data_IF_314059473421
#
_entry.id   IF_314059473421
#
_cell.length_a   1.000
_cell.length_b   1.000
_cell.length_c   1.000
_cell.angle_alpha   90.00
_cell.angle_beta   90.00
_cell.angle_gamma   90.00
#
_symmetry.space_group_name_H-M   'P 1'
#
loop_
_entity.id
_entity.type
_entity.pdbx_description
1 polymer ?
#
# COMPACT_ATOMS: atom_id res chain seq x y z
N UNK A 1 14.47 65.92 -1.85
CA UNK A 1 14.61 64.50 -2.38
C UNK A 1 15.41 63.46 -1.88
N UNK A 2 14.66 62.82 -1.44
CA UNK A 2 15.26 61.94 -0.64
C UNK A 2 14.99 60.27 -1.02
N UNK A 3 15.60 59.85 -1.60
CA UNK A 3 14.97 58.36 -1.71
C UNK A 3 15.14 57.36 -0.77
N UNK A 4 14.05 56.88 -0.58
CA UNK A 4 13.67 55.94 -0.06
C UNK A 4 14.35 54.43 -0.15
N UNK A 5 15.15 53.82 0.03
CA UNK A 5 16.37 52.44 -0.20
C UNK A 5 14.94 51.59 -0.41
N UNK A 6 15.07 50.35 -0.44
CA UNK A 6 13.96 49.37 -0.39
C UNK A 6 14.79 48.64 0.99
N UNK A 7 13.69 48.01 2.23
CA UNK A 7 14.28 47.16 3.30
C UNK A 7 14.18 46.11 2.85
N UNK A 8 15.66 45.51 2.17
CA UNK A 8 15.61 43.76 2.26
C UNK A 8 16.14 43.46 3.29
N UNK A 9 15.52 43.22 4.63
CA UNK A 9 15.21 42.83 5.90
C UNK A 9 14.39 41.63 6.17
N UNK A 10 13.94 40.49 5.07
CA UNK A 10 12.89 39.82 5.59
C UNK A 10 14.01 38.96 6.39
N UNK A 11 14.32 39.45 7.79
CA UNK A 11 14.70 38.36 8.73
C UNK A 11 13.24 37.01 8.93
N UNK A 12 13.15 36.44 8.98
CA UNK A 12 12.97 34.48 8.57
C UNK A 12 12.16 34.77 10.48
N UNK A 13 11.60 35.24 10.95
CA UNK A 13 10.70 35.43 12.60
C UNK A 13 10.83 33.33 12.37
N UNK A 14 10.99 32.89 13.75
CA UNK A 14 10.44 31.58 14.22
C UNK A 14 9.49 31.48 14.07
N UNK A 15 8.39 32.49 13.86
CA UNK A 15 7.43 32.21 13.38
C UNK A 15 6.52 32.12 12.24
N UNK A 16 7.64 32.54 11.13
CA UNK A 16 7.82 32.39 9.49
C UNK A 16 8.11 31.01 9.10
N UNK A 17 9.66 30.70 10.00
CA UNK A 17 9.81 29.10 10.33
C UNK A 17 8.31 28.33 10.48
N UNK A 18 8.20 28.17 11.34
CA UNK A 18 6.79 27.31 11.70
C UNK A 18 5.68 27.24 10.47
N UNK A 19 4.99 28.36 10.08
CA UNK A 19 3.95 28.79 8.92
C UNK A 19 4.39 27.92 7.95
N UNK A 20 6.05 28.00 7.20
CA UNK A 20 6.54 27.26 6.54
C UNK A 20 7.10 25.84 6.51
N UNK A 21 6.94 25.23 7.99
CA UNK A 21 7.05 23.86 8.37
C UNK A 21 5.89 23.31 8.81
N UNK A 22 5.03 23.42 9.27
CA UNK A 22 3.78 23.53 9.28
C UNK A 22 2.88 23.28 7.86
N UNK A 23 3.51 23.79 6.87
CA UNK A 23 2.80 23.71 5.36
C UNK A 23 3.11 22.50 4.68
N UNK A 24 4.04 21.71 5.46
CA UNK A 24 4.57 20.50 4.80
C UNK A 24 6.14 20.85 4.65
N UNK A 25 6.97 20.53 5.28
CA UNK A 25 8.39 19.83 5.50
C UNK A 25 7.86 18.36 4.73
N UNK A 26 7.83 19.03 2.81
CA UNK A 26 8.02 17.76 2.40
C UNK A 26 8.47 18.20 0.46
N UNK A 27 7.90 19.22 0.04
CA UNK A 27 8.12 20.05 -1.06
C UNK A 27 8.21 21.82 -0.43
N UNK A 28 9.43 22.16 -1.06
CA UNK A 28 9.30 24.06 -1.15
C UNK A 28 8.45 23.95 -2.31
N UNK A 29 7.06 23.32 -2.54
CA UNK A 29 6.34 24.11 -3.56
C UNK A 29 5.19 24.87 -2.09
N UNK A 30 5.42 25.57 -1.62
CA UNK A 30 4.08 26.35 -1.37
C UNK A 30 3.37 26.97 -1.84
N UNK A 31 2.16 26.28 -1.68
CA UNK A 31 0.86 25.58 -2.07
C UNK A 31 0.27 27.49 -1.66
N UNK A 32 1.07 27.92 -1.87
CA UNK A 32 0.32 29.50 -2.41
C UNK A 32 -0.31 29.97 -3.84
N UNK A 33 -0.24 28.58 -4.89
CA UNK A 33 -0.37 28.52 -5.57
C UNK A 33 -2.25 28.12 -6.40
N UNK A 34 -2.92 27.44 -5.47
CA UNK A 34 -4.30 26.64 -5.62
C UNK A 34 -5.20 27.57 -7.07
N UNK A 35 -4.67 28.53 -7.11
CA UNK A 35 -5.43 29.43 -8.05
C UNK A 35 -4.99 29.36 -9.51
N UNK A 36 -3.63 28.69 -9.71
CA UNK A 36 -3.23 28.15 -10.94
C UNK A 36 -2.73 26.76 -11.30
N UNK A 37 -2.75 25.82 -10.63
CA UNK A 37 -3.06 24.05 -10.50
C UNK A 37 -4.03 24.13 -12.18
N UNK A 38 -4.24 24.18 -12.99
CA UNK A 38 -4.47 24.15 -13.96
C UNK A 38 -4.90 22.32 -14.51
N UNK A 39 -5.79 22.09 -14.45
CA UNK A 39 -6.18 20.63 -14.43
C UNK A 39 -4.77 20.02 -15.32
N UNK A 40 -4.59 18.81 -14.46
CA UNK A 40 -3.53 17.78 -14.59
C UNK A 40 -3.27 17.82 -16.77
N UNK A 41 -2.54 17.96 -16.87
CA UNK A 41 -2.11 17.60 -18.18
C UNK A 41 -2.63 16.09 -19.09
N UNK A 42 -2.87 15.20 -18.41
CA UNK A 42 -3.35 14.22 -18.77
C UNK A 42 -5.05 14.34 -18.57
N UNK A 43 -5.87 15.52 -18.49
CA UNK A 43 -6.78 15.89 -18.64
C UNK A 43 -7.73 14.92 -18.17
N UNK A 44 -8.48 14.39 -17.41
CA UNK A 44 -9.89 13.50 -16.88
C UNK A 44 -9.63 12.52 -17.91
N UNK A 45 -8.94 11.59 -17.85
CA UNK A 45 -8.57 10.24 -18.76
C UNK A 45 -10.01 9.63 -17.56
N UNK A 46 -11.38 9.66 -18.07
CA UNK A 46 -12.26 8.78 -17.49
C UNK A 46 -10.97 7.79 -16.48
N UNK A 47 -11.20 7.46 -15.31
CA UNK A 47 -11.05 6.20 -14.77
C UNK A 47 -11.66 5.12 -14.75
N UNK A 48 -10.72 4.45 -15.60
CA UNK A 48 -11.15 3.07 -16.43
C UNK A 48 -10.87 2.10 -15.07
N UNK A 49 -12.15 1.90 -14.79
CA UNK A 49 -12.18 0.45 -13.57
C UNK A 49 -12.00 -0.56 -14.71
N UNK A 50 -11.19 -1.69 -14.07
CA UNK A 50 -10.56 -2.04 -13.28
C UNK A 50 -9.04 -1.47 -13.67
N UNK A 51 -8.04 -1.31 -12.10
CA UNK A 51 -6.67 -0.94 -12.38
C UNK A 51 -5.76 -2.12 -12.92
N UNK A 52 -6.21 -3.27 -13.78
CA UNK A 52 -5.62 -4.67 -14.08
C UNK A 52 -4.74 -4.91 -15.24
N UNK A 53 -5.43 -4.11 -16.76
CA UNK A 53 -4.72 -4.25 -17.68
C UNK A 53 -3.72 -3.51 -18.32
N UNK A 54 -3.41 -2.41 -17.74
CA UNK A 54 -2.09 -1.64 -18.25
C UNK A 54 -1.04 -1.12 -16.89
N UNK A 55 0.06 -1.55 -17.08
CA UNK A 55 1.47 -0.91 -16.68
C UNK A 55 1.19 0.01 -15.69
N UNK A 56 0.67 0.57 -14.88
CA UNK A 56 0.61 1.27 -13.47
C UNK A 56 0.67 0.90 -12.40
N UNK A 57 1.66 0.74 -12.04
CA UNK A 57 2.60 -0.37 -10.97
C UNK A 57 2.00 0.49 -9.09
N UNK A 58 2.36 1.77 -9.57
CA UNK A 58 2.32 2.58 -8.72
C UNK A 58 0.88 3.14 -7.69
N UNK A 59 -0.07 3.44 -8.48
CA UNK A 59 -1.46 3.99 -8.06
C UNK A 59 -1.80 3.07 -6.69
N UNK A 60 -1.91 1.97 -7.15
CA UNK A 60 -2.81 0.97 -5.93
C UNK A 60 -1.84 1.33 -4.39
N UNK A 61 -0.93 0.79 -4.62
CA UNK A 61 -0.14 0.93 -2.96
C UNK A 61 -0.01 2.16 -2.31
N UNK A 62 -0.01 3.72 -3.07
CA UNK A 62 -0.05 4.91 -2.59
C UNK A 62 -1.76 4.96 -1.65
N UNK A 63 -2.64 4.38 -2.53
CA UNK A 63 -3.92 4.48 -1.99
C UNK A 63 -3.96 3.79 -0.49
N UNK A 64 -3.54 2.46 -0.37
CA UNK A 64 -3.00 1.89 1.26
C UNK A 64 -2.34 2.58 1.90
N UNK A 65 -1.29 3.36 1.50
CA UNK A 65 -0.65 4.18 2.87
C UNK A 65 -1.50 5.34 3.33
N UNK A 66 -2.72 6.04 1.94
CA UNK A 66 -3.14 7.25 2.59
C UNK A 66 -4.23 6.79 3.05
N UNK A 67 -5.27 6.55 2.56
CA UNK A 67 -6.83 5.94 2.45
C UNK A 67 -7.38 5.03 3.29
N UNK A 68 -8.12 5.10 4.40
CA UNK A 68 -8.84 4.02 5.44
C UNK A 68 -9.38 3.33 3.53
N UNK A 69 -9.50 2.13 4.48
CA UNK A 69 -10.54 0.57 3.54
C UNK A 69 -9.95 0.72 2.08
N UNK A 70 -9.00 1.27 1.73
CA UNK A 70 -8.55 1.30 0.30
C UNK A 70 -8.76 0.10 -0.42
N UNK A 71 -9.50 0.61 -1.64
CA UNK A 71 -10.07 -0.97 -2.66
C UNK A 71 -8.66 -2.07 -2.62
N UNK A 72 -9.27 -3.44 -2.53
CA UNK A 72 -7.94 -4.48 -2.92
C UNK A 72 -7.93 -4.88 -3.89
N UNK A 73 -6.89 -4.12 -4.28
CA UNK A 73 -6.32 -4.89 -6.07
C UNK A 73 -5.65 -5.99 -5.95
N UNK A 74 -6.50 -7.28 -6.15
CA UNK A 74 -6.04 -8.24 -6.09
C UNK A 74 -6.30 -9.33 -7.54
N UNK A 75 -6.25 -8.42 -8.64
CA UNK A 75 -6.35 -8.86 -10.03
C UNK A 75 -8.06 -9.28 -10.61
N UNK A 76 -8.17 -10.65 -11.24
CA UNK A 76 -9.37 -11.01 -11.82
C UNK A 76 -10.06 -11.62 -10.21
N UNK A 77 -11.24 -10.57 -10.00
CA UNK A 77 -12.15 -11.09 -8.70
C UNK A 77 -13.04 -12.09 -9.07
N UNK A 78 -13.53 -11.75 -10.12
CA UNK A 78 -14.96 -12.92 -10.39
C UNK A 78 -14.53 -13.93 -11.32
N UNK A 79 -12.96 -14.45 -11.19
CA UNK A 79 -13.33 -15.89 -12.27
C UNK A 79 -14.28 -16.98 -11.55
N UNK A 80 -14.76 -17.38 -12.24
CA UNK A 80 -16.16 -18.58 -12.28
C UNK A 80 -15.38 -19.43 -12.98
N UNK A 81 -15.84 -20.60 -11.94
CA UNK A 81 -14.65 -22.26 -12.41
C UNK A 81 -15.41 -22.94 -12.78
N UNK A 82 -16.96 -23.00 -12.44
CA UNK A 82 -18.00 -23.89 -12.52
C UNK A 82 -18.36 -23.88 -14.08
N UNK A 83 -18.10 -24.01 -14.92
CA UNK A 83 -18.06 -23.94 -16.44
C UNK A 83 -17.12 -24.63 -17.42
N UNK A 84 -16.14 -25.10 -16.45
CA UNK A 84 -15.00 -26.02 -16.55
C UNK A 84 -15.39 -26.95 -16.91
N UNK A 85 -15.72 -28.26 -17.98
CA UNK A 85 -15.63 -29.35 -18.00
C UNK A 85 -14.40 -30.88 -17.66
N UNK A 86 -13.30 -30.10 -17.95
CA UNK A 86 -11.93 -30.32 -18.51
C UNK A 86 -11.18 -29.96 -17.59
N UNK A 87 -9.90 -31.35 -16.52
CA UNK A 87 -9.27 -31.01 -15.65
C UNK A 87 -8.25 -29.96 -15.85
N UNK A 88 -7.86 -30.30 -17.55
CA UNK A 88 -6.54 -29.41 -17.94
C UNK A 88 -6.61 -27.93 -18.55
N UNK A 89 -8.27 -27.70 -18.90
CA UNK A 89 -8.52 -26.43 -18.95
C UNK A 89 -9.20 -25.33 -17.70
N UNK A 90 -9.59 -25.85 -16.71
CA UNK A 90 -9.50 -25.65 -15.70
C UNK A 90 -8.35 -24.97 -14.91
N UNK A 91 -7.27 -26.08 -14.67
CA UNK A 91 -5.96 -25.76 -14.44
C UNK A 91 -5.20 -24.98 -15.02
N UNK A 92 -5.46 -24.76 -16.27
CA UNK A 92 -4.96 -23.62 -17.15
C UNK A 92 -5.44 -22.32 -17.05
N UNK A 93 -6.54 -22.34 -16.42
CA UNK A 93 -7.39 -20.83 -16.01
C UNK A 93 -7.00 -20.39 -14.26
N UNK A 94 -6.83 -21.43 -13.85
CA UNK A 94 -6.26 -21.61 -12.56
C UNK A 94 -5.20 -20.30 -12.44
N UNK A 95 -4.31 -21.17 -13.23
CA UNK A 95 -2.90 -20.64 -13.58
C UNK A 95 -2.95 -19.31 -14.11
N UNK A 96 -3.63 -19.06 -14.63
CA UNK A 96 -3.67 -17.63 -15.33
C UNK A 96 -4.10 -16.73 -14.44
N UNK A 97 -5.56 -16.93 -13.36
CA UNK A 97 -5.66 -16.29 -12.56
C UNK A 97 -4.61 -15.76 -11.31
N UNK A 98 -4.15 -17.03 -11.28
CA UNK A 98 -2.80 -16.91 -9.85
C UNK A 98 -1.61 -16.54 -10.83
N UNK A 99 -1.48 -16.04 -11.93
CA UNK A 99 -0.42 -15.07 -12.62
C UNK A 99 -1.36 -13.72 -12.65
N UNK A 100 -2.03 -13.61 -13.21
CA UNK A 100 -2.75 -12.31 -12.56
C UNK A 100 -2.69 -11.88 -11.30
N UNK A 101 -3.38 -12.35 -10.09
CA UNK A 101 -3.47 -12.07 -8.82
C UNK A 101 -1.94 -11.96 -8.37
N UNK A 102 -1.17 -12.89 -8.74
CA UNK A 102 0.75 -12.41 -8.65
C UNK A 102 0.98 -11.20 -9.05
N UNK A 103 0.79 -10.73 -10.14
CA UNK A 103 0.95 -9.63 -10.61
C UNK A 103 0.44 -8.31 -10.16
N UNK A 104 -1.17 -8.64 -9.54
CA UNK A 104 -1.29 -7.58 -9.14
C UNK A 104 -0.98 -7.34 -7.95
N UNK A 105 -0.70 -8.31 -7.36
CA UNK A 105 -0.23 -8.56 -5.63
C UNK A 105 1.56 -7.69 -5.50
N UNK A 106 2.40 -8.04 -6.23
CA UNK A 106 3.43 -7.51 -7.11
C UNK A 106 3.67 -5.84 -6.61
N UNK A 107 2.65 -5.41 -8.11
CA UNK A 107 2.48 -3.99 -8.04
C UNK A 107 1.95 -3.35 -6.61
N UNK A 108 1.46 -3.79 -6.03
CA UNK A 108 0.64 -3.45 -5.00
C UNK A 108 1.80 -3.35 -3.94
N UNK A 109 2.91 -4.53 -3.36
CA UNK A 109 3.54 -4.61 -2.57
C UNK A 109 5.01 -3.77 -2.78
N UNK A 110 5.29 -3.64 -3.81
CA UNK A 110 6.44 -3.11 -4.51
C UNK A 110 6.11 -1.30 -4.13
N UNK A 111 4.52 -0.65 -4.79
CA UNK A 111 4.64 0.66 -4.40
C UNK A 111 4.50 0.58 -3.10
N UNK A 112 3.69 -0.28 -2.24
CA UNK A 112 3.37 -0.07 -0.52
C UNK A 112 5.18 0.49 -0.08
N UNK A 113 6.42 -0.81 0.01
CA UNK A 113 7.44 -1.06 0.20
C UNK A 113 8.69 -0.21 -0.06
N UNK A 114 8.72 0.71 -1.45
CA UNK A 114 8.79 1.84 -1.59
C UNK A 114 8.36 3.20 -1.26
N UNK A 115 7.26 3.15 -0.55
CA UNK A 115 6.76 4.61 -0.49
C UNK A 115 6.31 4.26 1.19
N UNK A 116 6.60 3.56 1.81
CA UNK A 116 6.34 2.80 3.63
C UNK A 116 7.00 4.62 4.22
N UNK A 117 8.58 4.77 3.77
CA UNK A 117 9.21 6.34 4.31
C UNK A 117 8.25 7.58 4.02
N UNK A 118 7.99 7.26 3.32
CA UNK A 118 7.25 8.46 2.82
C UNK A 118 5.70 8.77 3.64
N UNK A 119 5.31 7.66 4.06
CA UNK A 119 4.65 7.57 5.39
C UNK A 119 4.45 8.32 6.46
N UNK A 120 6.04 8.28 6.43
CA UNK A 120 6.62 9.01 8.12
C UNK A 120 6.10 10.66 7.71
N UNK A 121 6.13 11.35 6.63
CA UNK A 121 5.84 12.43 6.24
C UNK A 121 4.45 12.86 7.26
N UNK A 122 3.67 11.95 6.67
CA UNK A 122 1.99 12.21 6.88
C UNK A 122 2.05 11.77 8.40
N UNK A 123 2.98 10.99 9.01
CA UNK A 123 2.60 10.87 10.03
C UNK A 123 3.35 11.67 11.05
N UNK A 124 4.09 12.70 11.03
CA UNK A 124 4.81 13.51 11.83
C UNK A 124 3.91 14.81 11.18
N UNK A 125 2.83 14.77 10.24
CA UNK A 125 2.43 16.03 10.36
C UNK A 125 1.41 15.55 11.12
N UNK A 126 0.35 14.90 11.01
CA UNK A 126 -0.39 14.46 11.87
C UNK A 126 -0.36 14.36 13.50
N UNK A 127 0.59 13.82 13.54
CA UNK A 127 1.25 13.64 15.11
C UNK A 127 1.59 15.27 15.93
N UNK A 128 2.56 16.48 14.72
CA UNK A 128 2.67 17.45 15.04
C UNK A 128 1.38 18.39 15.43
N UNK A 129 0.40 18.23 14.33
CA UNK A 129 -1.38 18.54 14.26
C UNK A 129 -1.96 18.77 15.89
N UNK A 130 -1.81 17.28 16.25
CA UNK A 130 -2.40 16.69 17.10
C UNK A 130 -1.69 17.56 18.25
N UNK A 131 -0.24 17.67 18.45
CA UNK A 131 0.21 18.57 19.65
C UNK A 131 -0.19 19.58 19.50
N UNK A 132 0.05 20.36 18.43
CA UNK A 132 -0.67 21.97 18.91
C UNK A 132 -2.13 21.73 19.09
N UNK A 133 -2.61 20.83 18.89
CA UNK A 133 -4.49 20.91 18.64
C UNK A 133 -4.50 21.05 20.68
N UNK A 134 -3.85 19.54 20.87
CA UNK A 134 -4.54 19.72 22.52
C UNK A 134 -3.47 20.74 23.13
N UNK A 135 -2.63 21.43 23.05
CA UNK A 135 -2.07 22.50 23.82
C UNK A 135 -2.80 23.75 23.56
N UNK A 136 -3.45 24.28 22.67
CA UNK A 136 -4.21 24.83 22.51
C UNK A 136 -5.49 25.35 22.88
N UNK A 137 -5.53 23.90 23.34
CA UNK A 137 -6.51 23.41 24.05
C UNK A 137 -6.54 23.58 26.11
N UNK A 138 -5.30 23.45 26.24
CA UNK A 138 -4.74 23.77 27.31
C UNK A 138 -3.98 22.58 27.91
N UNK A 139 -4.01 21.41 27.44
CA UNK A 139 -3.80 20.06 27.42
C UNK A 139 -1.95 20.26 28.38
N UNK A 140 -1.78 19.41 29.41
CA UNK A 140 -0.62 19.16 29.42
C UNK A 140 0.45 18.30 28.41
N UNK A 141 2.09 18.59 29.27
CA UNK A 141 2.54 17.64 28.05
C UNK A 141 2.75 15.92 27.91
N UNK A 142 2.14 15.21 29.12
CA UNK A 142 1.44 13.80 29.03
C UNK A 142 0.93 13.82 27.97
N UNK A 143 -0.55 14.94 28.22
CA UNK A 143 -1.54 14.98 27.52
C UNK A 143 -1.57 14.85 25.84
N UNK A 144 -0.91 16.03 26.18
CA UNK A 144 -0.52 16.13 24.10
C UNK A 144 0.40 15.07 23.72
N UNK A 145 1.30 14.49 24.68
CA UNK A 145 2.39 13.47 23.92
C UNK A 145 1.18 11.95 23.48
N UNK A 146 0.21 12.11 24.35
CA UNK A 146 -1.00 11.34 24.46
C UNK A 146 -1.83 11.02 23.02
N UNK A 147 -2.15 12.43 22.54
CA UNK A 147 -3.11 12.87 21.15
C UNK A 147 -2.08 12.34 19.85
N UNK A 148 -0.36 13.04 20.22
CA UNK A 148 0.10 12.34 19.39
C UNK A 148 0.22 10.98 19.16
N UNK A 149 0.45 10.46 20.17
CA UNK A 149 0.72 8.69 19.71
C UNK A 149 -0.71 8.36 19.08
N UNK A 150 -1.83 8.77 19.76
CA UNK A 150 -3.25 8.17 19.44
C UNK A 150 -3.21 8.60 17.52
N UNK A 151 -2.99 9.87 17.08
CA UNK A 151 -2.79 10.55 15.79
C UNK A 151 -2.09 9.70 15.30
N UNK A 152 -0.65 9.26 15.82
CA UNK A 152 0.39 8.55 15.30
C UNK A 152 -0.11 7.27 14.70
N UNK A 153 -0.56 6.60 15.90
CA UNK A 153 -0.95 4.89 16.02
C UNK A 153 -2.08 5.29 14.93
N UNK A 154 -3.13 5.87 14.68
CA UNK A 154 -3.91 5.61 14.08
C UNK A 154 -3.89 6.02 13.16
N UNK A 155 -3.00 6.62 12.23
CA UNK A 155 -2.57 6.68 10.75
C UNK A 155 -2.10 5.46 10.57
N UNK A 156 -1.35 4.81 11.12
CA UNK A 156 -0.37 3.69 10.78
C UNK A 156 -1.51 2.56 10.94
N UNK A 157 -2.15 2.13 11.75
CA UNK A 157 -3.27 1.38 12.19
C UNK A 157 -4.30 1.11 10.63
N UNK A 158 -4.45 2.60 9.99
CA UNK A 158 -5.82 1.97 9.06
C UNK A 158 -3.88 1.42 7.90
N UNK A 159 -3.03 1.54 7.51
CA UNK A 159 -2.02 0.86 6.57
C UNK A 159 -1.83 -0.27 7.07
N UNK A 160 -1.60 -0.99 8.23
CA UNK A 160 -1.64 -2.09 8.66
C UNK A 160 -2.93 -2.44 8.35
N UNK A 161 -4.13 -2.19 8.60
CA UNK A 161 -5.88 -2.62 8.25
C UNK A 161 -5.60 -2.82 6.81
N UNK A 162 -5.35 -2.03 5.83
CA UNK A 162 -5.47 -2.04 4.27
C UNK A 162 -4.32 -3.46 3.88
N UNK A 163 -3.04 -3.39 4.35
CA UNK A 163 -2.55 -4.39 4.15
C UNK A 163 -3.02 -6.12 4.36
N UNK A 164 -3.74 -5.60 5.73
CA UNK A 164 -4.22 -7.18 6.08
C UNK A 164 -5.69 -7.78 5.30
N UNK A 165 -6.29 -6.27 4.88
CA UNK A 165 -7.76 -6.76 3.68
C UNK A 165 -6.95 -6.92 2.46
N UNK A 166 -5.84 -6.65 2.20
CA UNK A 166 -5.33 -7.37 1.36
C UNK A 166 -4.96 -8.57 1.04
N UNK A 167 -4.08 -8.73 2.13
CA UNK A 167 -4.00 -10.23 2.74
C UNK A 167 -4.92 -11.27 2.26
N UNK A 168 -5.98 -10.90 3.41
CA UNK A 168 -6.84 -11.77 3.03
C UNK A 168 -8.43 -11.63 1.84
N UNK A 169 -8.20 -10.54 1.33
CA UNK A 169 -8.19 -10.77 -0.50
C UNK A 169 -7.54 -12.18 -1.25
N UNK A 170 -6.30 -12.11 -0.98
CA UNK A 170 -5.63 -12.95 -1.70
C UNK A 170 -6.01 -14.30 -1.42
N UNK A 171 -5.66 -14.55 0.02
CA UNK A 171 -5.68 -15.81 0.43
C UNK A 171 -7.23 -16.74 0.30
N UNK A 172 -8.72 -15.56 0.19
CA UNK A 172 -9.88 -16.05 -0.12
C UNK A 172 -9.41 -16.75 -1.96
N UNK A 173 -9.04 -15.44 -2.42
CA UNK A 173 -9.13 -16.40 -4.21
C UNK A 173 -7.80 -17.51 -4.07
N UNK A 174 -7.11 -17.53 -3.12
CA UNK A 174 -6.24 -18.92 -3.41
C UNK A 174 -7.05 -20.06 -3.03
N UNK A 175 -8.12 -19.71 -1.76
CA UNK A 175 -8.79 -20.87 -0.76
C UNK A 175 -10.19 -21.11 -2.35
N UNK A 176 -11.09 -20.38 -3.22
CA UNK A 176 -11.72 -20.14 -3.57
C UNK A 176 -10.69 -21.32 -5.23
N UNK A 177 -9.69 -20.72 -5.74
CA UNK A 177 -9.04 -21.65 -7.00
C UNK A 177 -8.88 -23.28 -6.01
N UNK A 178 -8.69 -23.15 -5.22
CA UNK A 178 -8.34 -24.59 -4.34
C UNK A 178 -9.69 -25.28 -4.42
N UNK A 179 -10.83 -24.88 -3.95
CA UNK A 179 -12.13 -25.31 -3.89
C UNK A 179 -12.89 -25.93 -5.40
N UNK A 180 -12.68 -25.00 -6.38
CA UNK A 180 -12.84 -24.86 -7.26
C UNK A 180 -11.98 -26.00 -8.60
N UNK A 181 -10.52 -26.24 -7.62
CA UNK A 181 -10.18 -28.27 -8.16
C UNK A 181 -10.85 -28.94 -7.06
N UNK A 182 -10.72 -28.77 -6.20
CA UNK A 182 -11.07 -30.00 -5.32
C UNK A 182 -12.19 -30.33 -5.54
N UNK A 183 -13.26 -29.87 -6.13
CA UNK A 183 -14.81 -30.07 -6.37
C UNK A 183 -15.03 -30.48 -7.24
N UNK A 184 -13.89 -30.23 -8.47
CA UNK A 184 -14.13 -30.59 -9.94
C UNK A 184 -14.57 -32.48 -10.05
N UNK A 185 -15.21 -33.12 -10.59
CA UNK A 185 -15.03 -34.35 -10.85
C UNK A 185 -14.11 -34.45 -11.42
N UNK A 186 -13.84 -33.74 -12.67
CA UNK A 186 -13.20 -34.38 -13.56
C UNK A 186 -11.50 -33.71 -13.78
N UNK A 187 -11.11 -33.73 -12.61
CA UNK A 187 -9.90 -33.32 -12.12
C UNK A 187 -8.71 -34.59 -11.21
N UNK A 188 -9.47 -36.03 -11.31
CA UNK A 188 -8.92 -37.24 -10.98
C UNK A 188 -7.73 -37.42 -11.35
N UNK A 189 -7.39 -36.83 -12.76
CA UNK A 189 -6.02 -36.75 -13.26
C UNK A 189 -6.19 -36.30 -14.85
N UNK A 190 -4.86 -35.37 -14.72
CA UNK A 190 -4.71 -34.70 -16.05
C UNK A 190 -4.00 -35.88 -16.54
N UNK A 191 -3.88 -35.88 -17.91
CA UNK A 191 -3.40 -36.56 -18.79
C UNK A 191 -1.79 -36.36 -17.96
N UNK A 192 -1.32 -35.71 -17.73
CA UNK A 192 0.41 -35.58 -17.48
C UNK A 192 0.43 -35.39 -16.03
N UNK A 193 -0.41 -36.25 -14.56
CA UNK A 193 -0.64 -36.02 -13.81
C UNK A 193 0.42 -34.77 -13.06
N UNK A 194 -0.04 -33.47 -13.22
CA UNK A 194 0.53 -32.09 -12.68
C UNK A 194 -0.55 -32.05 -11.67
N UNK A 195 -0.18 -31.70 -10.81
CA UNK A 195 -0.37 -31.10 -9.24
C UNK A 195 -0.79 -29.77 -9.40
N UNK A 196 -1.67 -29.05 -9.68
CA UNK A 196 -1.95 -27.75 -10.40
C UNK A 196 -1.60 -26.80 -9.02
N UNK A 197 -1.70 -26.85 -7.90
CA UNK A 197 -1.20 -26.03 -6.72
C UNK A 197 -0.42 -27.15 -5.17
N UNK A 198 0.56 -26.54 -5.01
CA UNK A 198 1.48 -26.69 -4.49
C UNK A 198 1.67 -26.17 -3.12
N UNK A 199 2.29 -26.66 -1.55
CA UNK A 199 2.53 -25.50 -0.61
C UNK A 199 4.29 -26.17 -0.44
N UNK A 200 5.00 -25.11 -0.13
CA UNK A 200 6.06 -25.41 0.64
C UNK A 200 6.30 -25.03 2.26
N UNK A 201 6.18 -26.13 2.73
CA UNK A 201 6.43 -25.79 4.43
C UNK A 201 7.87 -25.97 4.75
N UNK A 202 8.66 -26.90 3.84
CA UNK A 202 10.17 -26.97 4.23
C UNK A 202 11.54 -26.71 2.31
N UNK A 203 11.78 -27.79 3.12
CA UNK A 203 12.48 -27.71 1.66
C UNK A 203 11.83 -28.60 0.45
N UNK A 204 10.49 -28.77 0.27
CA UNK A 204 9.84 -29.94 -0.66
C UNK A 204 8.40 -29.60 -0.42
N UNK A 205 8.06 -29.04 -1.69
CA UNK A 205 6.82 -28.90 -2.35
C UNK A 205 5.88 -30.08 -2.14
N UNK A 206 4.65 -30.00 -1.31
CA UNK A 206 3.17 -31.17 -1.37
C UNK A 206 2.42 -30.46 -1.78
N UNK A 207 1.78 -31.12 -2.47
CA UNK A 207 0.11 -31.37 -3.16
C UNK A 207 -0.61 -30.73 -1.92
N UNK A 208 -1.95 -29.59 -2.28
CA UNK A 208 -2.78 -29.43 -1.46
C UNK A 208 -4.53 -28.90 -2.56
N UNK A 209 -4.10 -29.52 -3.71
CA UNK A 209 -4.81 -29.47 -4.56
C UNK A 209 -5.22 -30.66 -5.38
N UNK A 210 -5.39 -32.00 -5.13
CA UNK A 210 -5.44 -33.02 -6.06
C UNK A 210 -6.76 -34.32 -5.07
N UNK A 211 -6.90 -34.82 -5.62
CA UNK A 211 -8.00 -36.15 -5.06
C UNK A 211 -7.67 -36.28 -3.89
N UNK A 212 -8.35 -36.00 -3.06
CA UNK A 212 -8.27 -37.04 -1.58
C UNK A 212 -7.30 -35.69 -0.89
N UNK A 213 -6.83 -34.63 -1.41
CA UNK A 213 -6.47 -32.77 -0.35
C UNK A 213 -7.26 -32.57 -0.84
N UNK A 214 -7.30 -30.53 0.51
CA UNK A 214 -8.00 -29.88 -0.07
C UNK A 214 -7.88 -29.48 1.02
N UNK A 215 -8.71 -28.36 1.81
CA UNK A 215 -9.54 -27.53 2.76
C UNK A 215 -10.15 -27.77 3.78
N UNK A 216 -8.90 -28.46 4.86
CA UNK A 216 -10.05 -28.92 6.10
C UNK A 216 -10.74 -27.73 7.05
N UNK A 217 -9.50 -27.36 7.29
CA UNK A 217 -10.57 -26.10 8.18
C UNK A 217 -9.95 -24.60 7.58
N UNK A 218 -10.98 -24.00 8.15
CA UNK A 218 -11.05 -22.30 7.90
C UNK A 218 -10.97 -22.09 9.71
N UNK A 219 -9.83 -20.39 9.30
CA UNK A 219 -10.04 -19.77 10.65
C UNK A 219 -9.74 -18.70 10.57
N UNK A 220 -10.30 -17.94 11.88
CA UNK A 220 -9.73 -16.21 11.54
C UNK A 220 -8.23 -16.28 12.72
N UNK A 221 -7.59 -15.38 12.86
CA UNK A 221 -6.38 -14.74 13.82
C UNK A 221 -7.07 -13.01 13.72
N UNK A 222 -6.95 -12.92 15.36
CA UNK A 222 -7.62 -11.56 15.61
C UNK A 222 -5.89 -11.22 15.67
N UNK A 223 -5.22 -10.27 14.66
CA UNK A 223 -4.19 -9.28 14.90
C UNK A 223 -4.33 -8.34 15.70
N UNK A 224 -3.62 -7.56 16.42
CA UNK A 224 -3.90 -6.21 17.43
C UNK A 224 -3.43 -4.97 16.83
N UNK A 225 -3.87 -4.26 15.80
CA UNK A 225 -3.31 -3.16 15.55
C UNK A 225 -2.19 -2.26 16.39
N UNK A 226 -1.55 -1.01 15.67
CA UNK A 226 -0.85 -0.37 16.73
C UNK A 226 -1.60 0.65 17.54
N UNK A 227 -2.90 0.72 17.00
CA UNK A 227 -3.47 2.13 18.15
C UNK A 227 -4.45 0.53 18.99
N UNK A 228 -4.11 -0.42 19.21
CA UNK A 228 -4.94 -1.39 19.78
C UNK A 228 -6.39 -2.04 19.48
N UNK A 229 -6.79 -1.24 18.73
CA UNK A 229 -8.07 -1.76 17.64
C UNK A 229 -7.40 -3.84 16.87
N UNK A 230 -8.53 -4.16 16.89
CA UNK A 230 -8.55 -5.70 15.92
C UNK A 230 -9.40 -5.83 14.83
N UNK A 231 -7.76 -6.46 13.75
CA UNK A 231 -8.59 -7.01 12.25
C UNK A 231 -8.31 -8.29 12.38
N UNK A 232 -9.09 -9.28 12.18
CA UNK A 232 -9.38 -10.69 11.62
C UNK A 232 -8.33 -10.81 10.50
N UNK A 233 -7.68 -11.81 9.97
CA UNK A 233 -6.75 -12.35 9.21
C UNK A 233 -7.15 -13.65 8.98
N UNK A 234 -7.58 -13.57 7.74
CA UNK A 234 -7.99 -15.20 6.73
C UNK A 234 -6.83 -16.07 7.10
N UNK A 235 -6.99 -17.38 7.45
CA UNK A 235 -5.97 -18.32 7.10
C UNK A 235 -6.63 -19.91 7.01
N UNK A 236 -6.12 -20.78 5.91
CA UNK A 236 -6.95 -21.99 6.06
C UNK A 236 -5.54 -22.76 6.10
N UNK A 237 -6.27 -24.28 6.45
CA UNK A 237 -5.47 -25.45 7.00
C UNK A 237 -5.38 -26.46 5.46
N UNK A 238 -4.97 -26.61 5.04
CA UNK A 238 -5.28 -28.44 4.49
C UNK A 238 -3.78 -29.38 4.57
N UNK A 239 -4.79 -30.71 4.66
CA UNK A 239 -4.36 -31.45 5.08
C UNK A 239 -3.48 -32.42 3.81
N UNK A 240 -2.38 -33.22 3.49
CA UNK A 240 -1.94 -34.28 3.16
C UNK A 240 -1.35 -34.99 3.67
N UNK A 241 -1.82 -36.20 3.54
CA UNK A 241 -1.34 -37.39 4.67
C UNK A 241 -1.28 -37.33 6.37
N UNK A 242 -0.56 -36.53 7.11
CA UNK A 242 -0.38 -36.22 8.40
C UNK A 242 0.50 -34.98 8.42
N UNK A 243 0.39 -34.32 7.25
CA UNK A 243 0.96 -32.69 7.57
C UNK A 243 0.23 -31.64 7.37
N UNK A 244 -0.18 -31.25 8.51
CA UNK A 244 -1.21 -29.60 8.09
C UNK A 244 -0.22 -28.54 7.60
N UNK A 245 -0.49 -27.89 6.88
CA UNK A 245 0.28 -26.82 6.49
C UNK A 245 -1.10 -25.88 6.54
N UNK A 246 -0.22 -24.74 7.38
CA UNK A 246 -1.65 -23.14 7.41
C UNK A 246 -0.84 -22.74 6.39
N UNK A 247 -2.31 -21.64 5.79
CA UNK A 247 -1.88 -20.94 4.27
C UNK A 247 -2.55 -19.44 4.60
N UNK A 248 -1.67 -18.91 5.19
CA UNK A 248 -2.14 -16.87 5.41
C UNK A 248 -1.57 -16.34 6.53
N UNK A 249 -2.05 -15.56 7.33
CA UNK A 249 -1.76 -15.09 8.92
C UNK A 249 -0.79 -14.53 8.81
N UNK A 250 -0.14 -13.97 10.03
CA UNK A 250 1.15 -12.94 10.23
C UNK A 250 2.02 -13.69 10.96
N UNK A 251 1.69 -15.24 11.23
CA UNK A 251 2.82 -15.85 12.11
C UNK A 251 2.99 -17.05 11.67
N UNK A 252 3.93 -17.88 11.29
CA UNK A 252 4.21 -18.97 11.04
C UNK A 252 3.54 -20.21 12.23
N UNK A 253 2.67 -19.87 12.41
CA UNK A 253 2.21 -21.00 13.89
C UNK A 253 2.82 -22.45 13.67
N UNK A 254 3.81 -22.88 14.90
CA UNK A 254 4.56 -23.52 15.54
C UNK A 254 3.40 -24.84 15.66
N UNK A 255 3.18 -25.84 14.62
CA UNK A 255 2.86 -27.22 14.47
C UNK A 255 2.63 -27.42 13.08
N UNK A 256 3.73 -27.99 12.45
CA UNK A 256 4.12 -28.22 11.03
C UNK A 256 4.37 -27.51 9.96
N UNK A 257 4.90 -26.32 10.17
CA UNK A 257 5.02 -25.44 9.13
C UNK A 257 3.95 -24.75 8.40
N UNK A 258 3.69 -23.45 8.21
CA UNK A 258 3.76 -22.47 7.52
C UNK A 258 3.80 -22.64 6.24
N UNK A 259 2.90 -22.60 4.79
CA UNK A 259 3.34 -22.04 3.67
C UNK A 259 4.58 -21.19 3.62
N UNK A 260 5.56 -21.27 3.52
CA UNK A 260 6.04 -20.04 2.85
C UNK A 260 5.74 -19.53 1.37
N UNK A 261 5.90 -20.47 0.50
CA UNK A 261 5.17 -20.76 -1.00
C UNK A 261 4.14 -21.30 -1.04
N UNK A 262 3.26 -20.65 -2.05
CA UNK A 262 2.54 -21.54 -3.04
C UNK A 262 2.75 -21.72 -4.59
N UNK A 263 3.12 -22.49 -5.31
CA UNK A 263 3.82 -22.56 -6.67
C UNK A 263 1.61 -23.61 -7.36
N UNK A 264 2.01 -22.84 -8.57
CA UNK A 264 0.18 -23.01 -9.40
C UNK A 264 1.56 -23.24 -10.57
N UNK A 265 0.69 -24.20 -11.17
CA UNK A 265 1.25 -24.85 -12.43
C UNK A 265 0.15 -25.03 -13.45
N UNK A 266 0.81 -24.55 -14.66
CA UNK A 266 0.12 -25.17 -15.53
C UNK A 266 -0.11 -26.46 -16.17
N UNK A 267 -1.36 -26.97 -17.00
CA UNK A 267 -1.73 -27.98 -17.04
C UNK A 267 -0.82 -28.85 -18.66
N UNK A 268 -0.23 -27.45 -19.11
CA UNK A 268 0.59 -27.78 -20.20
C UNK A 268 2.16 -28.26 -19.63
N UNK A 269 2.43 -27.94 -18.80
CA UNK A 269 4.25 -27.49 -18.28
C UNK A 269 4.79 -28.87 -17.27
N UNK A 270 5.53 -29.29 -17.69
CA UNK A 270 6.44 -29.96 -16.41
C UNK A 270 7.89 -28.97 -15.74
N UNK A 271 8.01 -28.09 -16.61
CA UNK A 271 8.72 -26.71 -15.98
C UNK A 271 8.79 -25.43 -16.25
N UNK A 272 8.39 -25.08 -17.36
CA UNK A 272 8.35 -23.73 -17.67
C UNK A 272 7.03 -22.84 -17.41
N UNK A 273 6.14 -23.40 -16.42
CA UNK A 273 4.78 -23.14 -16.05
C UNK A 273 4.23 -22.87 -15.11
N UNK A 274 5.41 -22.09 -14.15
CA UNK A 274 5.21 -22.52 -12.32
C UNK A 274 5.19 -20.95 -11.97
N UNK A 275 4.60 -20.91 -11.25
CA UNK A 275 4.22 -19.29 -10.27
C UNK A 275 4.21 -19.77 -9.06
N UNK A 276 5.31 -19.12 -8.66
CA UNK A 276 5.80 -19.45 -6.58
C UNK A 276 4.73 -17.57 -6.26
N UNK A 277 3.93 -18.01 -5.41
CA UNK A 277 3.48 -16.83 -4.64
C UNK A 277 3.93 -17.04 -3.19
N UNK A 278 4.92 -16.34 -2.83
CA UNK A 278 5.22 -16.37 -1.44
C UNK A 278 4.65 -15.15 -0.40
N UNK A 279 4.67 -15.48 0.98
CA UNK A 279 3.75 -14.69 1.92
C UNK A 279 4.81 -13.98 3.19
N UNK A 280 6.23 -14.34 2.17
CA UNK A 280 6.77 -13.55 3.73
C UNK A 280 7.24 -11.82 3.43
N UNK A 281 6.96 -11.67 2.35
CA UNK A 281 6.87 -10.25 1.90
C UNK A 281 5.70 -9.26 2.70
N UNK A 282 4.49 -9.87 2.80
CA UNK A 282 3.76 -9.28 3.90
C UNK A 282 3.74 -9.02 5.10
N UNK A 283 4.52 -9.93 5.96
CA UNK A 283 5.31 -9.93 6.94
C UNK A 283 6.28 -8.91 7.16
N UNK A 284 7.71 -8.81 6.27
CA UNK A 284 8.57 -7.89 6.10
C UNK A 284 8.14 -6.63 5.81
N UNK A 285 6.80 -6.39 5.09
CA UNK A 285 6.06 -5.25 5.26
C UNK A 285 5.22 -4.47 6.21
N UNK A 286 4.74 -5.00 7.14
CA UNK A 286 3.87 -5.16 8.04
C UNK A 286 5.44 -4.54 9.29
N UNK A 287 6.30 -5.40 8.90
CA UNK A 287 7.44 -4.75 10.06
C UNK A 287 8.32 -3.45 9.59
N UNK A 288 8.30 -3.32 8.37
CA UNK A 288 8.80 -1.63 7.82
C UNK A 288 7.40 -1.21 7.97
N UNK A 289 5.94 -0.58 8.47
CA UNK A 289 5.62 0.23 8.77
C UNK A 289 5.44 0.55 10.41
N UNK A 290 5.59 -1.13 11.21
CA UNK A 290 5.53 -0.67 12.44
C UNK A 290 7.00 -0.04 12.82
N UNK A 291 7.80 -0.26 12.52
CA UNK A 291 8.92 0.54 12.46
C UNK A 291 9.36 1.90 12.10
N UNK A 292 8.69 2.10 10.85
CA UNK A 292 8.26 3.49 10.49
C UNK A 292 7.11 4.48 11.83
N UNK A 293 6.31 4.03 11.76
CA UNK A 293 5.50 4.50 13.38
C UNK A 293 6.48 4.54 14.27
N UNK A 294 7.40 3.83 14.55
CA UNK A 294 8.44 4.04 15.98
C UNK A 294 8.86 5.15 15.90
N UNK A 295 9.69 5.56 14.46
CA UNK A 295 10.66 6.65 14.01
C UNK A 295 9.83 7.52 14.26
N UNK A 296 8.20 7.92 13.65
CA UNK A 296 7.71 9.22 13.48
C UNK A 296 7.41 9.40 15.49
N UNK A 297 7.47 8.56 16.00
CA UNK A 297 6.67 8.57 17.71
C UNK A 297 7.95 8.74 18.66
N UNK A 298 9.27 8.28 17.92
CA UNK A 298 10.42 8.95 18.51
C UNK A 298 10.82 10.56 18.10
N UNK A 299 10.80 10.54 16.90
CA UNK A 299 11.23 11.85 16.66
C UNK A 299 9.99 12.96 16.61
N UNK A 300 9.01 12.82 17.13
CA UNK A 300 7.95 13.76 17.98
C UNK A 300 7.79 13.89 19.30
N UNK A 301 8.49 13.26 20.53
CA UNK A 301 8.68 13.02 21.41
C UNK A 301 9.25 14.33 21.91
N UNK A 302 10.58 14.57 21.28
CA UNK A 302 11.30 15.79 21.28
C UNK A 302 10.51 17.01 21.31
N UNK A 303 9.90 17.10 20.08
CA UNK A 303 9.21 18.03 19.56
C UNK A 303 7.95 18.77 20.62
N UNK A 304 7.19 17.54 21.23
CA UNK A 304 6.07 18.13 22.18
C UNK A 304 7.05 18.79 23.46
N UNK A 305 8.18 18.48 23.66
CA UNK A 305 8.72 19.67 24.58
C UNK A 305 9.20 20.43 23.97
N UNK A 306 9.19 20.87 22.91
CA UNK A 306 9.87 21.72 22.32
C UNK A 306 8.83 23.24 21.98
N UNK A 307 7.53 22.24 21.79
CA UNK A 307 6.73 23.22 22.02
C UNK A 307 6.00 23.46 23.20
N UNK A 308 6.03 22.55 24.64
CA UNK A 308 5.62 23.23 25.64
C UNK A 308 6.29 24.61 25.99
N UNK A 309 7.91 24.31 25.84
CA UNK A 309 8.84 25.22 26.64
C UNK A 309 9.14 26.41 25.74
N UNK A 310 8.22 26.85 24.65
CA UNK A 310 8.41 27.64 23.38
C UNK A 310 7.33 28.50 23.18
N UNK A 311 5.80 28.06 23.22
CA UNK A 311 4.54 28.42 22.87
C UNK A 311 3.68 28.58 24.10
N UNK A 312 2.96 29.38 24.16
CA UNK A 312 1.65 29.59 25.01
C UNK A 312 0.19 28.93 24.01
N UNK A 313 -0.56 28.98 25.12
CA UNK A 313 -1.95 28.11 24.06
C UNK A 313 -2.71 29.47 23.48
N UNK A 314 -2.93 28.99 22.11
CA UNK A 314 -3.23 29.83 21.30
C UNK A 314 -2.45 30.28 20.45
N UNK A 315 -1.31 30.21 20.53
CA UNK A 315 0.05 31.39 19.72
C UNK A 315 -0.48 30.44 17.75
N UNK A 316 -0.59 29.39 18.18
CA UNK A 316 -0.41 28.66 17.08
C UNK A 316 -2.32 28.51 16.25
N UNK A 317 -2.90 28.99 15.29
CA UNK A 317 -4.30 28.56 14.76
C UNK A 317 -3.95 27.38 13.85
N UNK A 318 -4.64 26.31 14.51
CA UNK A 318 -4.96 25.20 14.43
C UNK A 318 -6.28 25.30 13.49
N UNK A 319 -6.76 25.47 13.65
CA UNK A 319 -7.95 25.60 12.67
C UNK A 319 -8.22 25.63 11.40
N UNK A 320 -6.85 26.34 11.20
CA UNK A 320 -6.85 26.72 9.43
C UNK A 320 -5.48 25.27 9.27
N UNK A 321 -5.63 24.25 9.88
CA UNK A 321 -4.30 23.42 9.35
C UNK A 321 -5.53 21.97 9.18
N UNK A 322 -4.99 22.06 7.29
CA UNK A 322 -6.08 20.83 6.61
C UNK A 322 -4.71 19.82 6.58
N UNK A 323 -5.07 18.41 6.99
CA UNK A 323 -4.48 17.42 7.03
C UNK A 323 -4.23 16.56 6.02
N UNK A 324 -2.62 15.98 5.75
CA UNK A 324 -2.74 15.59 4.37
C UNK A 324 -3.35 14.39 3.40
N UNK A 325 -4.26 13.79 4.01
CA UNK A 325 -5.32 12.67 3.65
C UNK A 325 -6.49 13.59 3.30
N UNK A 326 -7.12 15.01 3.82
CA UNK A 326 -7.99 15.71 3.42
C UNK A 326 -7.60 16.36 2.64
N UNK A 327 -6.32 17.22 2.57
CA UNK A 327 -5.93 17.73 1.43
C UNK A 327 -5.80 16.86 -0.13
N UNK A 328 -5.42 15.82 0.26
CA UNK A 328 -4.71 14.81 -0.60
C UNK A 328 -6.27 14.41 -1.88
N UNK A 329 -7.78 14.24 -0.34
CA UNK A 329 -8.71 13.72 -1.01
C UNK A 329 -9.62 15.04 -1.94
N UNK A 330 -9.50 16.24 -1.28
CA UNK A 330 -9.76 17.76 -1.69
C UNK A 330 -9.17 18.09 -2.88
N UNK A 331 -7.95 17.70 -3.14
CA UNK A 331 -6.94 17.98 -4.70
C UNK A 331 -7.23 16.71 -5.77
N UNK A 332 -7.86 15.61 -4.91
CA UNK A 332 -8.42 14.88 -6.01
C UNK A 332 -10.23 15.06 -6.48
N UNK A 333 -10.93 15.35 -5.99
CA UNK A 333 -11.81 15.60 -6.16
C UNK A 333 -11.91 17.01 -6.58
N UNK A 334 -11.37 18.05 -6.94
CA UNK A 334 -12.10 19.36 -7.05
C UNK A 334 -10.79 20.05 -8.04
N UNK A 335 -10.05 19.46 -8.07
CA UNK A 335 -8.32 20.22 -9.28
C UNK A 335 -8.48 19.23 -10.42
N UNK A 336 -9.02 18.50 -10.70
CA UNK A 336 -8.68 17.24 -11.65
C UNK A 336 -7.40 16.98 -11.47
N UNK A 337 -6.70 17.18 -10.62
CA UNK A 337 -5.35 16.19 -10.19
C UNK A 337 -5.79 14.40 -10.05
N UNK A 338 -5.06 13.97 -10.76
CA UNK A 338 -5.40 12.00 -10.33
C UNK A 338 -4.98 12.35 -8.93
N UNK A 339 -6.02 11.25 -8.32
CA UNK A 339 -5.98 11.23 -6.39
C UNK A 339 -4.41 10.58 -6.10
N UNK A 340 -3.78 9.89 -6.98
CA UNK A 340 -2.17 9.76 -7.08
C UNK A 340 -1.81 10.43 -6.92
N UNK A 341 -1.39 11.63 -8.09
CA UNK A 341 -0.62 12.59 -8.17
C UNK A 341 -0.95 13.41 -6.78
N UNK A 342 -2.11 13.51 -6.09
CA UNK A 342 -2.81 14.12 -4.71
C UNK A 342 -1.74 13.46 -3.54
N UNK A 343 -2.18 12.45 -3.36
CA UNK A 343 -1.75 11.33 -2.67
C UNK A 343 0.10 11.58 -2.12
N UNK A 344 0.93 11.43 -3.37
CA UNK A 344 2.11 11.37 -3.94
C UNK A 344 2.75 12.53 -3.02
N UNK A 345 2.01 13.84 -3.81
CA UNK A 345 2.73 15.35 -3.29
C UNK A 345 2.12 15.24 -1.86
N UNK A 346 1.18 14.97 -1.05
CA UNK A 346 0.72 15.32 0.32
C UNK A 346 1.79 13.99 1.44
N UNK A 347 2.56 13.20 0.57
CA UNK A 347 3.15 12.29 1.11
C UNK A 347 4.92 12.90 0.98
N UNK A 348 4.83 13.81 0.17
CA UNK A 348 6.29 14.32 -0.19
C UNK A 348 7.20 13.59 -1.03
N UNK A 349 6.70 12.76 -1.86
CA UNK A 349 7.20 12.51 -2.86
C UNK A 349 7.47 12.84 -3.95
N UNK A 350 8.34 13.87 -4.69
CA UNK A 350 8.95 14.71 -5.60
C UNK A 350 7.47 14.18 -6.45
N UNK A 351 6.77 15.16 -6.66
CA UNK A 351 6.00 15.14 -8.35
C UNK A 351 6.27 16.16 -9.31
N UNK A 352 6.12 15.91 -10.67
CA UNK A 352 6.38 16.39 -11.62
C UNK A 352 4.75 17.20 -12.35
N UNK A 353 4.68 17.21 -11.29
CA UNK A 353 2.61 17.88 -11.59
C UNK A 353 2.65 19.40 -12.34
N UNK A 354 3.90 20.12 -12.81
CA UNK A 354 4.16 20.63 -13.48
C UNK A 354 3.71 20.56 -14.69
N UNK A 355 4.32 19.24 -15.56
CA UNK A 355 4.42 19.23 -17.15
C UNK A 355 4.19 17.60 -17.10
N UNK A 356 3.67 17.12 -18.38
CA UNK A 356 3.75 15.84 -18.65
C UNK A 356 4.63 14.97 -19.86
N UNK A 357 4.63 14.10 -19.35
CA UNK A 357 6.29 13.15 -20.25
C UNK A 357 5.45 12.68 -20.71
N UNK A 358 5.42 12.30 -22.42
CA UNK A 358 5.80 11.50 -23.39
C UNK A 358 6.40 10.11 -23.02
N UNK A 359 6.32 9.22 -22.85
CA UNK A 359 6.75 7.87 -22.65
C UNK A 359 6.56 6.67 -24.25
N UNK A 360 7.98 6.25 -23.82
CA UNK A 360 7.43 5.42 -25.00
C UNK A 360 8.05 3.98 -24.54
N UNK A 361 7.12 2.99 -24.29
CA UNK A 361 7.46 1.81 -23.49
C UNK A 361 7.66 1.07 -24.56
N UNK A 362 8.87 0.30 -24.63
CA UNK A 362 9.26 -0.87 -26.03
C UNK A 362 9.36 -2.26 -24.68
N UNK A 363 8.21 -3.00 -25.42
CA UNK A 363 7.55 -4.29 -25.15
C UNK A 363 9.02 -5.19 -25.25
N UNK A 364 8.97 -6.80 -24.09
CA UNK A 364 10.00 -7.57 -24.47
C UNK A 364 10.04 -8.29 -25.88
N UNK A 365 8.78 -8.23 -26.97
CA UNK A 365 8.50 -8.42 -28.65
C UNK A 365 9.30 -7.03 -29.44
N UNK A 366 9.31 -5.82 -28.57
CA UNK A 366 9.59 -4.92 -29.57
C UNK A 366 8.75 -3.92 -29.71
N UNK A 367 7.42 -4.41 -29.88
CA UNK A 367 6.21 -3.57 -29.17
C UNK A 367 6.24 -2.51 -28.69
N UNK A 368 6.18 -0.84 -29.32
CA UNK A 368 6.62 0.40 -28.88
C UNK A 368 5.35 0.96 -28.62
N UNK A 369 5.08 1.33 -27.24
CA UNK A 369 3.75 2.41 -26.66
C UNK A 369 3.90 3.45 -26.21
N UNK A 370 3.39 4.43 -26.74
CA UNK A 370 3.37 5.50 -26.16
C UNK A 370 2.24 6.28 -25.16
N UNK A 371 2.81 6.97 -23.95
CA UNK A 371 2.13 6.97 -22.81
C UNK A 371 2.38 8.75 -22.54
N UNK A 372 1.08 9.22 -22.32
CA UNK A 372 1.41 10.59 -21.77
C UNK A 372 1.51 10.13 -19.72
N UNK A 373 2.09 10.50 -19.37
CA UNK A 373 2.36 10.10 -18.07
C UNK A 373 3.34 11.32 -17.25
N UNK A 374 2.85 11.02 -15.62
CA UNK A 374 3.45 11.77 -14.86
C UNK A 374 4.32 10.80 -14.32
N UNK A 375 6.15 11.49 -13.82
CA UNK A 375 6.46 10.85 -13.08
C UNK A 375 7.01 10.93 -11.64
N UNK A 376 6.80 10.12 -10.71
CA UNK A 376 7.22 9.77 -9.36
C UNK A 376 8.67 9.24 -9.27
N UNK A 377 9.48 9.75 -8.13
CA UNK A 377 10.34 9.02 -8.07
C UNK A 377 10.78 9.56 -6.16
N UNK A 378 11.34 8.44 -6.30
CA UNK A 378 12.44 8.50 -4.63
C UNK A 378 13.49 8.72 -4.50
N UNK A 379 13.86 9.09 -5.50
CA UNK A 379 15.38 9.65 -5.93
C UNK A 379 15.42 11.01 -5.82
N UNK A 380 16.04 11.48 -5.23
CA UNK A 380 16.80 13.13 -5.21
C UNK A 380 17.46 13.49 -6.65
N UNK A 381 16.87 14.55 -7.16
CA UNK A 381 17.22 14.84 -8.67
C UNK A 381 18.63 15.70 -7.95
N UNK A 382 19.78 14.99 -8.10
CA UNK A 382 21.21 15.81 -8.18
C UNK A 382 21.67 16.54 -9.06
N UNK A 383 20.98 17.48 -9.13
CA UNK A 383 21.65 18.62 -10.24
C UNK A 383 22.43 18.36 -11.50
N UNK A 384 21.46 18.04 -12.58
CA UNK A 384 21.74 18.06 -13.96
C UNK A 384 21.40 17.17 -15.09
N UNK A 385 20.03 17.26 -14.81
CA UNK A 385 18.71 17.32 -15.54
C UNK A 385 18.23 17.93 -16.96
N UNK A 386 19.36 17.70 -18.02
CA UNK A 386 19.07 18.81 -19.40
C UNK A 386 18.88 17.81 -20.54
#
# INVERSE_FOLDING_TARGET
>A
MTATQPDSDRKLTRRGVLKATAVGVGSTATIGGASKLGASPVGGARAIAPIVALGYAGAAGLGYLMYKNAETATGNTQADYSGYTGGDALYSSVYKDALEMKSADERVMTSLRNNVTNAENVGLTKGKAAILEAYNNGATESEANTAMKEAVNGYFANIQQNLINHVNAQVNQIRSMIQSITSNENTETNSNNTIPIQARATTNYIAIADSGSGIQSESTDDFTLVDGSTVQVEQFQTLKGSIDITVGGWEPKTQSGGAEWLRFKDASSQSDGEIDFGFQKYIDTMNEIISSRDNVTSDLNGFTTDVSNQYEPGEVPTEEFVDPVTAATELGTDTGLSSQAAAAGMMGIPTSAGFSLRLEITDGSGGMYQVDAEIYTNRSCEVHCW
#
